data_IF_657333685480
#
_entry.id   IF_657333685480
#
_cell.length_a   1.000
_cell.length_b   1.000
_cell.length_c   1.000
_cell.angle_alpha   90.00
_cell.angle_beta   90.00
_cell.angle_gamma   90.00
#
_symmetry.space_group_name_H-M   'P 1'
#
loop_
_entity.id
_entity.type
_entity.pdbx_description
1 polymer ?
#
# COMPACT_ATOMS: atom_id res chain seq x y z
N UNK A 1 -0.76 -11.85 1.15
CA UNK A 1 -0.19 -12.30 2.74
C UNK A 1 1.17 -11.55 3.09
N UNK A 2 2.30 -11.88 2.11
CA UNK A 2 3.20 -11.52 2.40
C UNK A 2 3.79 -9.59 2.35
N UNK A 3 3.10 -8.73 2.30
CA UNK A 3 2.78 -7.41 2.31
C UNK A 3 2.12 -6.92 3.05
N UNK A 4 1.65 -7.34 3.64
CA UNK A 4 0.59 -6.93 4.80
C UNK A 4 1.27 -6.42 6.02
N UNK A 5 2.05 -7.42 6.86
CA UNK A 5 2.63 -6.96 8.16
C UNK A 5 3.63 -6.13 7.86
N UNK A 6 3.97 -5.90 6.15
CA UNK A 6 5.02 -5.09 6.33
C UNK A 6 4.52 -3.34 6.04
N UNK A 7 3.57 -3.56 5.32
CA UNK A 7 2.09 -2.21 5.55
C UNK A 7 2.10 -1.79 6.89
N UNK A 8 1.68 -2.38 8.08
CA UNK A 8 1.69 -2.35 9.38
C UNK A 8 2.94 -1.76 9.84
N UNK A 9 4.16 -2.16 9.22
CA UNK A 9 5.62 -1.87 9.90
C UNK A 9 5.86 -0.38 9.80
N UNK A 10 5.58 -0.15 8.32
CA UNK A 10 5.88 0.74 7.94
C UNK A 10 4.33 1.99 8.51
N UNK A 11 3.28 1.89 8.76
CA UNK A 11 2.64 2.62 9.21
C UNK A 11 2.89 3.37 10.59
N UNK A 12 3.56 1.98 11.31
CA UNK A 12 4.08 2.35 12.73
C UNK A 12 5.55 3.10 13.00
N UNK A 13 6.38 3.20 11.62
CA UNK A 13 7.67 3.35 11.74
C UNK A 13 7.27 5.26 11.27
N UNK A 14 6.58 5.66 10.87
CA UNK A 14 5.76 6.71 10.12
C UNK A 14 5.48 7.13 11.37
N UNK A 15 4.93 6.49 12.32
CA UNK A 15 3.94 7.42 13.61
C UNK A 15 5.46 7.45 14.47
N UNK A 16 6.16 6.62 14.48
CA UNK A 16 7.11 6.82 15.59
C UNK A 16 7.95 8.08 15.21
N UNK A 17 8.49 8.67 13.52
CA UNK A 17 9.76 9.64 12.70
C UNK A 17 8.75 10.89 12.99
N UNK A 18 7.62 11.09 13.46
CA UNK A 18 6.40 12.05 13.28
C UNK A 18 6.01 12.50 14.73
N UNK A 19 6.50 11.75 15.67
CA UNK A 19 5.51 11.93 17.08
C UNK A 19 3.98 12.12 17.48
N UNK A 20 3.73 11.21 16.80
CA UNK A 20 2.47 12.20 16.21
C UNK A 20 1.28 11.01 17.54
N UNK A 21 0.26 11.26 18.20
CA UNK A 21 -0.38 10.49 18.91
C UNK A 21 -0.61 8.98 18.07
N UNK A 22 -1.16 9.22 16.61
CA UNK A 22 -2.25 8.19 15.95
C UNK A 22 -1.64 8.30 14.68
N UNK A 23 -1.67 7.05 13.87
CA UNK A 23 -1.59 7.18 12.46
C UNK A 23 -2.79 8.00 11.54
N UNK A 24 -2.27 8.64 10.84
CA UNK A 24 -3.22 9.68 9.91
C UNK A 24 -4.21 8.59 9.27
N UNK A 25 -5.19 8.93 9.09
CA UNK A 25 -6.42 8.13 8.81
C UNK A 25 -6.53 6.89 8.70
N UNK A 26 -6.55 6.72 10.06
CA UNK A 26 -6.53 5.23 11.02
C UNK A 26 -7.56 4.06 10.16
N UNK A 27 -8.88 4.76 9.87
CA UNK A 27 -10.13 4.12 9.33
C UNK A 27 -9.84 4.02 7.98
N UNK A 28 -9.08 4.80 7.73
CA UNK A 28 -8.69 4.51 6.06
C UNK A 28 -7.75 3.84 5.40
N UNK A 29 -6.77 3.68 6.74
CA UNK A 29 -5.88 2.66 6.53
C UNK A 29 -6.55 1.25 6.62
N UNK A 30 -6.94 1.04 7.74
CA UNK A 30 -7.92 -0.13 7.94
C UNK A 30 -8.71 -0.76 6.67
N UNK A 31 -9.70 0.44 6.27
CA UNK A 31 -10.58 -0.23 5.00
C UNK A 31 -9.90 -0.51 3.73
N UNK A 32 -8.46 -0.11 3.54
CA UNK A 32 -7.28 -0.48 2.67
C UNK A 32 -7.01 -1.36 2.22
N UNK A 33 -6.31 -1.99 3.54
CA UNK A 33 -6.06 -3.32 3.94
C UNK A 33 -7.25 -3.93 4.02
N UNK A 34 -8.23 -4.36 4.64
CA UNK A 34 -9.05 -5.32 4.09
C UNK A 34 -9.63 -5.03 2.62
N UNK A 35 -9.69 -4.26 1.80
CA UNK A 35 -9.94 -4.06 0.29
C UNK A 35 -8.81 -4.77 -0.35
N UNK A 36 -7.83 -5.29 0.06
CA UNK A 36 -6.55 -5.71 -0.62
C UNK A 36 -6.72 -7.05 -0.53
N UNK A 37 -7.31 -7.99 1.34
CA UNK A 37 -7.55 -8.94 1.40
C UNK A 37 -8.65 -9.10 0.81
N UNK A 38 -9.52 -8.65 0.27
CA UNK A 38 -10.94 -8.90 -0.71
C UNK A 38 -10.73 -9.43 -1.93
N UNK A 39 -10.39 -8.32 -2.63
CA UNK A 39 -9.75 -7.84 -4.14
C UNK A 39 -8.53 -9.11 -4.24
N UNK A 40 -7.72 -9.60 -3.43
CA UNK A 40 -6.48 -9.89 -3.97
C UNK A 40 -6.86 -11.65 -3.69
N UNK A 41 -7.83 -11.67 -3.28
CA UNK A 41 -9.14 -13.12 -3.06
C UNK A 41 -9.74 -13.40 -4.72
N UNK A 42 -9.62 -12.20 -5.70
CA UNK A 42 -10.23 -12.45 -6.80
C UNK A 42 -10.08 -12.51 -7.86
N UNK A 43 -8.10 -11.70 -7.65
CA UNK A 43 -7.26 -11.73 -8.64
C UNK A 43 -6.27 -12.37 -9.35
N UNK A 44 -6.79 -13.82 -8.91
CA UNK A 44 -4.79 -15.00 -9.34
C UNK A 44 -5.20 -15.15 -10.94
N UNK A 45 -6.51 -15.17 -11.57
CA UNK A 45 -6.23 -15.27 -13.04
C UNK A 45 -5.35 -14.43 -13.89
N UNK A 46 -4.97 -13.03 -13.23
CA UNK A 46 -4.08 -12.20 -13.73
C UNK A 46 -2.81 -12.68 -14.32
N UNK A 47 -2.72 -13.86 -13.59
CA UNK A 47 -1.42 -14.62 -13.96
C UNK A 47 -1.22 -15.57 -14.83
N UNK A 48 -2.53 -15.67 -15.68
CA UNK A 48 -2.79 -16.53 -16.57
C UNK A 48 -3.50 -15.90 -17.49
N UNK A 49 -3.60 -14.82 -18.20
CA UNK A 49 -4.21 -14.09 -19.14
C UNK A 49 -3.98 -15.22 -20.07
N UNK A 50 -2.47 -15.57 -20.64
CA UNK A 50 -2.34 -16.06 -21.74
C UNK A 50 -2.41 -17.41 -22.06
N UNK A 51 -3.73 -17.91 -21.27
CA UNK A 51 -3.94 -19.13 -21.53
C UNK A 51 -5.39 -19.15 -22.08
N UNK A 52 -5.49 -18.41 -23.27
CA UNK A 52 -7.02 -18.55 -24.04
C UNK A 52 -8.29 -18.41 -23.38
N UNK A 53 -7.94 -17.19 -22.46
CA UNK A 53 -9.39 -16.71 -21.47
C UNK A 53 -10.28 -16.11 -22.56
N UNK A 54 -11.54 -16.01 -22.39
CA UNK A 54 -12.63 -15.07 -22.98
C UNK A 54 -12.26 -13.71 -23.15
N UNK A 55 -12.69 -12.93 -23.77
CA UNK A 55 -12.24 -11.31 -23.05
C UNK A 55 -12.76 -10.49 -22.73
N UNK A 56 -14.32 -11.10 -21.83
CA UNK A 56 -15.06 -10.58 -21.41
C UNK A 56 -14.10 -10.61 -19.45
N UNK A 57 -14.02 -12.44 -19.60
CA UNK A 57 -12.96 -12.30 -18.23
C UNK A 57 -11.92 -11.86 -18.06
N UNK A 58 -11.05 -11.40 -19.48
CA UNK A 58 -10.25 -10.98 -19.51
C UNK A 58 -10.28 -9.21 -18.82
N UNK A 59 -11.04 -8.73 -19.15
CA UNK A 59 -11.56 -7.19 -19.16
C UNK A 59 -11.78 -7.07 -17.53
N UNK A 60 -12.75 -8.70 -16.93
CA UNK A 60 -13.29 -8.15 -15.87
C UNK A 60 -12.05 -8.59 -14.91
N UNK A 61 -10.79 -9.15 -14.67
CA UNK A 61 -9.63 -9.34 -13.86
C UNK A 61 -8.58 -8.62 -14.19
N UNK A 62 -9.09 -7.92 -15.23
CA UNK A 62 -8.19 -6.85 -15.70
C UNK A 62 -8.06 -5.71 -14.73
N UNK A 63 -9.85 -5.20 -14.91
CA UNK A 63 -9.91 -3.92 -14.32
C UNK A 63 -9.97 -4.17 -12.65
N UNK A 64 -10.75 -5.39 -12.28
CA UNK A 64 -10.36 -5.59 -10.68
C UNK A 64 -8.59 -5.46 -10.42
N UNK A 65 -7.50 -5.96 -11.04
CA UNK A 65 -6.25 -6.35 -10.55
C UNK A 65 -6.11 -4.72 -10.27
N UNK A 66 -6.37 -3.68 -11.40
CA UNK A 66 -6.37 -2.04 -11.37
C UNK A 66 -7.07 -1.32 -10.28
N UNK A 67 -8.17 -2.08 -9.91
CA UNK A 67 -8.62 -1.52 -8.68
C UNK A 67 -7.95 -1.59 -7.48
N UNK A 68 -7.08 -2.52 -7.31
CA UNK A 68 -6.08 -2.70 -6.04
C UNK A 68 -5.09 -1.80 -5.75
N UNK A 69 -4.83 -0.61 -7.07
CA UNK A 69 -4.27 0.18 -6.62
C UNK A 69 -4.68 1.54 -5.92
N UNK A 70 -6.60 1.50 -5.68
CA UNK A 70 -7.09 2.86 -5.06
C UNK A 70 -6.26 2.22 -3.56
N UNK A 71 -6.72 0.93 -3.05
CA UNK A 71 -6.72 1.45 -1.41
C UNK A 71 -5.18 1.07 -1.08
N UNK A 72 -4.08 0.49 -2.14
CA UNK A 72 -2.61 0.70 -2.26
C UNK A 72 -2.17 2.59 -2.34
N UNK A 73 -2.33 3.12 -2.94
CA UNK A 73 -2.41 4.35 -3.08
C UNK A 73 -2.74 5.26 -2.14
N UNK A 74 -4.21 4.94 -1.17
CA UNK A 74 -4.55 5.51 -0.11
C UNK A 74 -3.34 5.62 1.58
N UNK A 75 -2.41 4.41 1.30
CA UNK A 75 -1.60 3.73 2.05
C UNK A 75 -0.26 5.14 1.94
N UNK A 76 -0.07 4.63 0.43
CA UNK A 76 1.11 5.57 0.49
C UNK A 76 1.06 6.99 0.88
N UNK A 77 -0.14 7.61 -0.10
CA UNK A 77 -0.42 8.84 0.40
C UNK A 77 -0.47 9.38 2.04
N UNK A 78 -1.12 8.39 2.38
CA UNK A 78 -0.82 8.40 4.37
C UNK A 78 0.41 8.43 4.83
N UNK A 79 1.16 7.50 4.19
CA UNK A 79 2.57 7.60 4.79
C UNK A 79 3.64 9.12 4.50
N UNK A 80 3.38 9.21 3.54
CA UNK A 80 4.08 10.67 3.00
C UNK A 80 3.80 11.33 3.49
N UNK A 81 2.37 11.88 3.67
CA UNK A 81 1.56 12.64 4.56
C UNK A 81 1.74 12.98 5.93
N UNK A 82 2.23 11.52 6.85
CA UNK A 82 2.60 11.16 8.10
C UNK A 82 4.52 12.28 8.07
N UNK A 83 5.02 11.72 7.18
CA UNK A 83 6.27 12.17 6.97
C UNK A 83 6.76 13.35 6.41
N UNK A 84 5.73 14.48 6.19
CA UNK A 84 5.79 15.70 5.72
C UNK A 84 6.71 16.39 7.18
N UNK A 85 6.68 16.37 8.49
CA UNK A 85 6.96 17.00 9.46
C UNK A 85 8.30 16.38 10.08
N UNK A 86 8.45 15.41 9.17
CA UNK A 86 10.16 14.34 10.28
C UNK A 86 11.18 15.21 10.24
N UNK A 87 11.22 16.44 9.14
CA UNK A 87 12.75 16.64 8.78
C UNK A 87 13.73 16.86 9.57
N UNK A 88 13.62 16.57 10.85
CA UNK A 88 14.58 17.04 12.29
C UNK A 88 15.28 15.63 11.76
N UNK A 89 14.72 14.49 11.52
CA UNK A 89 15.17 13.06 11.82
C UNK A 89 15.95 12.53 10.26
N UNK A 90 15.94 13.37 9.15
CA UNK A 90 16.65 13.17 7.89
C UNK A 90 18.08 12.59 8.05
N UNK A 91 18.80 12.73 9.23
CA UNK A 91 20.18 12.26 9.04
C UNK A 91 19.71 10.65 9.16
N UNK A 92 18.55 10.36 10.14
CA UNK A 92 18.37 8.65 10.33
C UNK A 92 18.20 8.05 8.99
N UNK A 93 19.46 6.77 8.88
CA UNK A 93 19.10 5.56 7.64
C UNK A 93 18.03 5.02 7.62
N UNK A 94 17.07 5.16 8.71
CA UNK A 94 15.37 4.50 8.72
C UNK A 94 15.01 5.47 7.62
N UNK A 95 14.70 6.61 7.88
CA UNK A 95 14.13 7.87 6.99
C UNK A 95 14.33 7.68 5.61
N UNK A 96 15.22 7.32 5.45
CA UNK A 96 16.09 6.96 3.64
C UNK A 96 15.60 5.85 3.41
N UNK A 97 15.58 4.73 4.44
CA UNK A 97 14.78 3.74 3.94
C UNK A 97 13.17 3.25 4.00
N UNK A 98 12.62 4.15 4.28
CA UNK A 98 11.13 4.24 4.38
C UNK A 98 11.02 4.91 3.19
N UNK A 99 11.84 6.07 2.58
CA UNK A 99 11.36 7.01 1.74
C UNK A 99 11.90 6.34 0.26
N UNK A 100 12.88 4.88 0.35
CA UNK A 100 13.30 4.02 -0.45
C UNK A 100 11.99 3.00 -0.93
N UNK A 101 11.91 2.67 0.37
CA UNK A 101 10.30 2.30 0.40
C UNK A 101 9.57 2.02 -0.35
N UNK A 102 9.34 3.66 -0.20
CA UNK A 102 7.69 4.06 -0.69
C UNK A 102 8.14 4.51 -2.39
N UNK A 103 9.42 4.33 -2.55
CA UNK A 103 9.61 5.29 -4.12
C UNK A 103 9.57 3.82 -4.75
N UNK A 104 10.34 2.80 -4.57
CA UNK A 104 10.26 1.39 -5.43
C UNK A 104 9.06 0.70 -5.20
N UNK A 105 8.18 0.92 -4.29
CA UNK A 105 7.23 0.37 -3.93
C UNK A 105 6.08 1.18 -4.91
N UNK A 106 5.70 2.07 -5.07
CA UNK A 106 4.88 2.94 -6.48
C UNK A 106 5.40 2.26 -7.44
#
# INVERSE_FOLDING_TARGET
VLILPGFGMIGHICLVFTNNDSIFSYMGLVGAMFSIVVLGCVVWVHHMFMVGLEFRSLVFFSSITMVIGIPTGIKVFSWLYMLRASWHRISDPIFWWILGFIFLFT
#
